data_IF_323004589263
#
_entry.id   IF_323004589263
#
_cell.length_a   1.000
_cell.length_b   1.000
_cell.length_c   1.000
_cell.angle_alpha   90.00
_cell.angle_beta   90.00
_cell.angle_gamma   90.00
#
_symmetry.space_group_name_H-M   'P 1'
#
loop_
_entity.id
_entity.type
_entity.pdbx_description
1 polymer ?
#
# COMPACT_ATOMS: atom_id res chain seq x y z
N UNK A 1 20.21 -25.85 -15.44
CA UNK A 1 19.22 -24.71 -14.84
C UNK A 1 17.69 -25.28 -14.35
N UNK A 2 17.16 -25.28 -13.70
CA UNK A 2 15.86 -26.36 -13.33
C UNK A 2 14.87 -26.00 -13.97
N UNK A 3 14.59 -26.88 -15.12
CA UNK A 3 13.41 -26.91 -15.50
C UNK A 3 13.05 -25.15 -16.65
N UNK A 4 14.05 -24.60 -17.13
CA UNK A 4 14.52 -23.35 -17.30
C UNK A 4 13.67 -21.79 -16.37
N UNK A 5 13.56 -22.27 -15.48
CA UNK A 5 12.71 -21.46 -14.60
C UNK A 5 13.78 -20.71 -13.75
N UNK A 6 13.86 -19.37 -14.14
CA UNK A 6 15.07 -18.51 -13.42
C UNK A 6 14.16 -18.14 -12.16
N UNK A 7 14.89 -18.24 -11.24
CA UNK A 7 15.20 -18.05 -9.89
C UNK A 7 16.17 -16.85 -9.02
N UNK A 8 15.31 -16.01 -8.35
CA UNK A 8 15.58 -15.21 -7.84
C UNK A 8 15.86 -15.67 -6.61
N UNK A 9 17.15 -15.25 -6.04
CA UNK A 9 17.37 -16.99 -4.46
C UNK A 9 17.54 -15.27 -3.48
N UNK A 10 16.93 -15.39 -2.18
CA UNK A 10 17.17 -14.72 -1.22
C UNK A 10 16.97 -15.37 0.48
N UNK A 11 17.92 -15.07 0.88
CA UNK A 11 18.16 -15.29 2.29
C UNK A 11 17.37 -14.49 3.59
N UNK A 12 16.55 -15.14 4.19
CA UNK A 12 16.10 -14.33 5.11
C UNK A 12 15.47 -14.67 6.45
N UNK A 13 15.59 -14.18 7.93
CA UNK A 13 15.54 -15.29 9.10
C UNK A 13 14.25 -15.89 9.24
N UNK A 14 13.15 -15.56 8.91
CA UNK A 14 12.20 -16.27 8.69
C UNK A 14 11.05 -15.89 7.60
N UNK A 15 10.52 -16.81 6.78
CA UNK A 15 9.45 -16.30 5.99
C UNK A 15 8.03 -15.24 6.71
N UNK A 16 7.62 -14.61 6.28
CA UNK A 16 6.55 -13.90 6.85
C UNK A 16 5.50 -13.95 5.51
N UNK A 17 3.67 -14.12 5.61
CA UNK A 17 3.31 -14.40 4.44
C UNK A 17 2.91 -13.01 4.10
N UNK A 18 2.46 -12.42 3.21
CA UNK A 18 2.28 -10.98 2.49
C UNK A 18 0.99 -10.89 2.84
N UNK A 19 0.64 -9.89 3.84
CA UNK A 19 -1.16 -9.30 3.93
C UNK A 19 -1.24 -8.85 2.78
N UNK A 20 -2.82 -9.06 2.52
CA UNK A 20 -3.53 -8.15 1.69
C UNK A 20 -3.19 -8.36 0.34
N UNK A 21 -2.16 -9.98 0.26
CA UNK A 21 -1.67 -10.33 -1.19
C UNK A 21 -2.51 -11.19 -0.91
N UNK A 22 -3.75 -11.71 -2.30
CA UNK A 22 -4.27 -13.04 -2.30
C UNK A 22 -3.37 -13.80 -2.93
N UNK A 23 -3.05 -15.35 -2.12
CA UNK A 23 -2.18 -16.15 -2.27
C UNK A 23 -2.50 -17.18 -1.84
N UNK A 24 -2.00 -18.02 -2.69
CA UNK A 24 -2.25 -20.03 -1.85
C UNK A 24 -1.02 -20.41 -1.17
N UNK A 25 -1.01 -21.37 -0.32
CA UNK A 25 -0.16 -22.09 0.32
C UNK A 25 0.06 -23.41 0.41
N UNK A 26 0.77 -23.82 -0.78
CA UNK A 26 1.22 -25.16 -0.88
C UNK A 26 2.30 -25.68 0.10
N UNK A 27 1.65 -26.33 1.32
CA UNK A 27 2.40 -26.77 2.24
C UNK A 27 3.42 -28.13 2.24
N UNK A 28 4.45 -27.92 2.22
CA UNK A 28 5.31 -29.31 2.13
C UNK A 28 6.41 -29.67 3.81
N UNK A 29 6.35 -31.23 3.77
CA UNK A 29 7.24 -31.00 5.18
C UNK A 29 8.66 -30.66 4.68
N UNK A 30 9.41 -30.63 6.32
CA UNK A 30 10.79 -30.79 6.25
C UNK A 30 11.66 -31.65 5.27
N UNK A 31 12.45 -31.14 4.14
CA UNK A 31 13.34 -32.21 3.15
C UNK A 31 12.36 -32.87 2.21
N UNK A 32 10.71 -32.66 2.05
CA UNK A 32 9.50 -33.22 1.53
C UNK A 32 9.57 -32.36 0.20
N UNK A 33 8.93 -33.22 -0.68
CA UNK A 33 8.62 -32.48 -1.86
C UNK A 33 6.86 -32.68 -2.43
N UNK A 34 6.56 -33.58 -1.48
CA UNK A 34 4.82 -34.00 -2.10
C UNK A 34 4.29 -33.28 -1.39
N UNK A 35 3.13 -32.68 -1.97
CA UNK A 35 2.46 -32.05 -1.87
C UNK A 35 1.21 -32.51 -1.81
N UNK A 36 -0.19 -32.26 -0.90
CA UNK A 36 -1.37 -33.56 -0.78
C UNK A 36 -2.40 -32.71 -2.29
N UNK A 37 -3.07 -34.16 -2.70
CA UNK A 37 -3.68 -34.10 -3.48
C UNK A 37 -5.04 -32.46 -3.19
N UNK A 38 -5.50 -32.12 -1.78
CA UNK A 38 -6.41 -31.29 -1.54
C UNK A 38 -6.01 -30.15 -1.99
N UNK A 39 -4.55 -30.06 -1.96
CA UNK A 39 -3.78 -28.38 -1.79
C UNK A 39 -3.97 -28.41 -3.51
N UNK A 40 -3.34 -29.24 -4.15
CA UNK A 40 -3.28 -29.12 -5.94
C UNK A 40 -4.82 -28.90 -6.13
N UNK A 41 -5.86 -29.64 -6.03
CA UNK A 41 -7.16 -29.38 -6.22
C UNK A 41 -8.02 -27.50 -5.91
N UNK A 42 -7.53 -27.38 -4.92
CA UNK A 42 -7.29 -25.89 -4.56
C UNK A 42 -6.96 -24.90 -5.40
N UNK A 43 -5.36 -24.91 -6.05
CA UNK A 43 -4.59 -24.69 -7.15
C UNK A 43 -5.60 -24.51 -7.88
N UNK A 44 -5.98 -25.89 -8.30
CA UNK A 44 -6.61 -26.01 -9.61
C UNK A 44 -8.10 -25.50 -9.87
N UNK A 45 -9.22 -24.83 -8.78
CA UNK A 45 -10.34 -24.50 -8.58
C UNK A 45 -9.89 -23.24 -8.97
N UNK A 46 -8.71 -22.17 -8.38
CA UNK A 46 -8.63 -21.13 -8.18
C UNK A 46 -7.99 -20.54 -9.31
N UNK A 47 -7.12 -21.28 -9.76
CA UNK A 47 -6.57 -21.26 -11.22
C UNK A 47 -7.02 -20.58 -12.67
N UNK A 48 -8.41 -20.79 -12.76
CA UNK A 48 -9.28 -20.54 -13.40
C UNK A 48 -9.74 -19.46 -13.41
N UNK A 49 -9.76 -18.84 -12.44
CA UNK A 49 -10.56 -17.13 -12.28
C UNK A 49 -9.15 -16.73 -11.82
N UNK A 50 -8.33 -17.30 -11.89
CA UNK A 50 -7.01 -15.96 -11.03
C UNK A 50 -5.61 -16.37 -12.21
N UNK A 51 -4.87 -15.30 -12.00
CA UNK A 51 -3.34 -15.58 -12.73
C UNK A 51 -2.88 -15.34 -11.76
N UNK A 52 -1.35 -16.16 -11.53
CA UNK A 52 -0.21 -16.35 -10.91
C UNK A 52 0.92 -15.17 -11.75
N UNK A 53 1.18 -14.51 -10.36
CA UNK A 53 2.37 -13.32 -11.07
C UNK A 53 3.74 -13.63 -10.52
N UNK A 54 3.18 -14.29 -9.11
CA UNK A 54 4.54 -14.57 -8.04
C UNK A 54 4.51 -15.91 -7.27
N UNK A 55 6.10 -16.65 -7.76
CA UNK A 55 5.76 -17.81 -6.72
C UNK A 55 7.17 -18.06 -5.65
N UNK A 56 6.77 -17.83 -4.65
CA UNK A 56 7.95 -17.92 -3.49
C UNK A 56 7.88 -19.91 -3.34
N UNK A 57 9.72 -20.33 -3.80
CA UNK A 57 9.42 -21.88 -2.92
C UNK A 57 10.60 -21.66 -1.93
N UNK A 58 9.69 -21.78 -0.35
CA UNK A 58 10.28 -21.45 0.36
C UNK A 58 10.94 -22.51 1.47
N UNK A 59 12.17 -22.69 1.87
CA UNK A 59 12.59 -23.81 2.94
C UNK A 59 13.84 -23.67 3.91
N UNK A 60 13.97 -24.11 4.90
CA UNK A 60 15.38 -23.32 5.31
C UNK A 60 16.42 -23.90 4.67
N UNK A 61 17.68 -22.94 5.03
CA UNK A 61 19.08 -23.45 4.93
C UNK A 61 19.15 -23.93 5.89
N UNK A 62 19.30 -25.28 6.50
CA UNK A 62 19.67 -26.30 7.17
C UNK A 62 19.86 -27.87 7.16
N UNK A 63 21.20 -28.11 7.03
CA UNK A 63 22.30 -27.31 7.80
C UNK A 63 23.00 -26.39 7.17
N UNK A 64 23.32 -25.46 8.12
CA UNK A 64 23.86 -24.24 7.27
C UNK A 64 24.94 -24.44 6.33
N UNK A 65 25.42 -25.36 6.48
CA UNK A 65 26.69 -25.71 5.99
C UNK A 65 26.30 -27.01 4.33
N UNK A 66 26.04 -26.67 3.32
CA UNK A 66 25.48 -27.57 2.15
C UNK A 66 25.99 -28.99 2.31
N UNK A 67 27.49 -29.12 2.64
CA UNK A 67 28.07 -30.11 2.58
C UNK A 67 27.57 -31.44 3.29
N UNK A 68 26.82 -30.88 4.22
CA UNK A 68 26.50 -31.58 5.54
C UNK A 68 24.98 -31.72 5.53
N UNK A 69 24.27 -31.28 4.33
CA UNK A 69 22.85 -31.67 3.61
C UNK A 69 22.77 -33.40 3.48
N UNK A 70 22.08 -34.39 3.73
CA UNK A 70 21.97 -35.28 3.77
C UNK A 70 20.97 -35.99 2.37
N UNK A 71 20.28 -34.89 2.40
CA UNK A 71 18.91 -34.97 1.20
C UNK A 71 19.87 -33.99 -0.41
N UNK A 72 19.95 -34.57 -1.41
CA UNK A 72 20.75 -33.86 -2.54
C UNK A 72 19.37 -32.94 -2.80
N UNK A 73 20.54 -31.63 -3.15
CA UNK A 73 19.58 -30.24 -3.13
C UNK A 73 19.07 -30.50 -4.06
N UNK A 74 19.53 -30.41 -5.50
CA UNK A 74 19.40 -30.47 -6.64
C UNK A 74 18.28 -31.24 -7.00
N UNK A 75 18.05 -32.72 -6.56
CA UNK A 75 17.20 -33.35 -6.51
C UNK A 75 16.01 -33.15 -6.07
N UNK A 76 15.71 -32.92 -4.85
CA UNK A 76 14.76 -32.15 -4.46
C UNK A 76 13.97 -31.17 -4.56
N UNK A 77 14.71 -29.75 -5.33
CA UNK A 77 14.44 -28.76 -5.85
C UNK A 77 13.62 -29.09 -7.11
N UNK A 78 14.11 -30.15 -7.59
CA UNK A 78 14.08 -30.78 -9.20
C UNK A 78 12.51 -31.16 -8.90
N UNK A 79 12.10 -32.52 -8.01
CA UNK A 79 11.08 -33.00 -7.31
C UNK A 79 9.82 -32.21 -7.36
N UNK A 80 10.32 -31.38 -6.16
CA UNK A 80 9.48 -29.73 -5.70
C UNK A 80 8.95 -29.15 -7.11
N UNK A 81 9.21 -28.97 -7.71
CA UNK A 81 8.93 -28.50 -9.13
C UNK A 81 8.71 -29.13 -10.30
N UNK A 82 8.82 -30.71 -10.32
CA UNK A 82 7.96 -31.32 -11.15
C UNK A 82 6.48 -31.92 -10.50
N UNK A 83 6.51 -31.78 -9.18
CA UNK A 83 5.06 -32.11 -8.55
C UNK A 83 4.29 -30.65 -8.59
N UNK A 84 4.79 -29.78 -8.62
CA UNK A 84 3.77 -28.70 -9.07
C UNK A 84 3.51 -27.85 -10.34
N UNK A 85 4.72 -28.47 -11.45
CA UNK A 85 4.56 -28.18 -12.79
C UNK A 85 3.54 -29.54 -13.54
N UNK A 86 3.67 -30.43 -13.00
CA UNK A 86 2.35 -31.72 -13.50
C UNK A 86 1.20 -31.46 -12.77
N UNK A 87 1.17 -30.76 -12.00
CA UNK A 87 -0.66 -30.03 -11.94
C UNK A 87 -0.94 -29.21 -12.43
N UNK A 88 0.26 -27.92 -12.58
CA UNK A 88 -0.46 -26.85 -13.81
C UNK A 88 1.48 -26.47 -14.51
N UNK A 89 1.42 -26.94 -15.58
CA UNK A 89 2.60 -26.45 -16.56
C UNK A 89 2.59 -24.97 -16.75
N UNK A 90 1.41 -24.55 -17.17
CA UNK A 90 1.13 -22.95 -16.86
C UNK A 90 2.09 -22.12 -15.99
N UNK A 91 2.46 -22.65 -15.23
CA UNK A 91 3.42 -22.34 -14.14
C UNK A 91 4.66 -21.94 -14.56
N UNK A 92 5.10 -22.44 -15.75
CA UNK A 92 6.04 -21.85 -16.40
C UNK A 92 6.09 -20.67 -17.19
N UNK A 93 5.04 -19.57 -17.41
CA UNK A 93 5.25 -18.98 -17.89
C UNK A 93 6.39 -17.68 -17.37
N UNK A 94 6.72 -17.13 -18.54
CA UNK A 94 7.66 -15.99 -18.19
C UNK A 94 7.29 -15.07 -17.06
N UNK A 95 6.89 -14.16 -17.67
CA UNK A 95 5.47 -13.62 -16.59
C UNK A 95 5.68 -13.78 -14.78
N UNK A 96 5.55 -14.90 -14.49
CA UNK A 96 5.51 -15.01 -13.14
C UNK A 96 7.45 -15.08 -12.61
N UNK A 97 7.26 -14.05 -11.47
CA UNK A 97 8.78 -14.10 -10.92
C UNK A 97 8.80 -15.32 -9.99
N UNK A 98 9.26 -15.96 -10.17
CA UNK A 98 9.95 -16.61 -9.03
C UNK A 98 11.21 -16.56 -8.33
N UNK A 99 10.82 -16.79 -6.96
CA UNK A 99 11.99 -16.54 -5.84
C UNK A 99 12.31 -17.89 -5.14
N UNK A 100 13.33 -18.07 -4.83
CA UNK A 100 13.60 -18.73 -3.98
C UNK A 100 14.06 -18.89 -2.16
N UNK A 101 13.47 -18.73 -1.62
CA UNK A 101 13.28 -18.37 -0.47
C UNK A 101 14.24 -19.20 0.67
N UNK A 102 15.33 -18.83 1.65
CA UNK A 102 15.61 -19.50 2.24
C UNK A 102 15.77 -19.45 3.34
N UNK A 103 15.11 -19.63 4.52
CA UNK A 103 15.23 -19.28 5.63
C UNK A 103 16.04 -19.92 6.62
N UNK A 104 17.11 -18.91 7.41
CA UNK A 104 18.14 -18.69 8.73
C UNK A 104 18.23 -18.93 9.85
N UNK A 105 17.49 -18.70 10.36
CA UNK A 105 17.21 -18.02 12.08
C UNK A 105 16.64 -19.70 12.37
N UNK A 106 16.97 -20.85 11.70
CA UNK A 106 16.58 -22.09 12.61
C UNK A 106 18.38 -22.80 13.06
N UNK A 107 18.59 -23.52 14.25
CA UNK A 107 19.69 -23.75 14.33
C UNK A 107 19.78 -25.20 14.88
N UNK A 108 18.49 -25.95 14.49
CA UNK A 108 18.72 -27.04 15.02
C UNK A 108 17.53 -27.73 13.90
N UNK A 109 17.49 -29.06 13.64
CA UNK A 109 16.62 -30.02 12.46
C UNK A 109 15.30 -29.83 13.13
N UNK A 110 15.09 -29.93 15.16
CA UNK A 110 13.70 -29.53 15.23
C UNK A 110 13.12 -28.10 14.90
N UNK A 111 14.39 -26.85 14.88
CA UNK A 111 13.56 -26.00 14.23
C UNK A 111 13.56 -25.79 13.26
N UNK A 112 14.06 -26.17 12.30
CA UNK A 112 14.09 -26.19 10.92
C UNK A 112 12.89 -27.04 10.42
N UNK A 113 12.64 -28.15 11.20
CA UNK A 113 11.34 -29.07 11.02
C UNK A 113 9.89 -28.10 11.19
N UNK A 114 9.80 -26.86 12.03
CA UNK A 114 8.96 -26.17 12.90
C UNK A 114 8.84 -24.89 11.80
N UNK A 115 9.65 -24.51 10.71
CA UNK A 115 9.37 -23.91 10.25
C UNK A 115 8.72 -24.13 8.58
N UNK A 116 8.24 -23.36 7.86
CA UNK A 116 7.04 -23.17 6.56
C UNK A 116 8.08 -23.78 5.65
N UNK A 117 7.67 -24.82 4.95
CA UNK A 117 8.09 -25.17 3.36
C UNK A 117 7.41 -25.36 2.78
N UNK A 118 7.60 -24.82 1.35
CA UNK A 118 6.66 -25.31 0.31
C UNK A 118 6.67 -24.26 -0.61
N UNK A 119 5.53 -24.37 -1.93
CA UNK A 119 5.16 -23.01 -2.45
C UNK A 119 4.45 -21.89 -2.06
N UNK A 120 4.33 -20.58 -2.04
CA UNK A 120 3.58 -20.09 -2.03
C UNK A 120 3.28 -18.98 -3.12
N UNK A 121 1.76 -19.69 -4.12
CA UNK A 121 1.57 -18.88 -4.97
C UNK A 121 0.52 -17.53 -4.77
N UNK A 122 1.35 -16.00 -5.04
CA UNK A 122 0.55 -14.94 -5.27
C UNK A 122 -0.11 -15.04 -6.69
N UNK A 123 -1.67 -14.59 -6.45
CA UNK A 123 -2.09 -14.72 -7.85
C UNK A 123 -3.30 -13.28 -7.64
N UNK A 124 -3.57 -12.71 -9.03
CA UNK A 124 -4.52 -11.91 -8.96
C UNK A 124 -5.85 -12.54 -9.70
N UNK A 125 -6.91 -11.76 -9.71
CA UNK A 125 -8.42 -12.05 -10.41
C UNK A 125 -8.25 -11.55 -12.24
N UNK A 126 -8.36 -12.56 -12.88
CA UNK A 126 -8.73 -12.32 -13.72
C UNK A 126 -9.28 -11.25 -15.08
N UNK A 127 -10.59 -11.22 -14.05
CA UNK A 127 -11.10 -10.13 -14.18
C UNK A 127 -11.65 -9.42 -12.51
N UNK A 128 -11.59 -7.98 -12.51
CA UNK A 128 -11.34 -6.83 -11.72
C UNK A 128 -13.26 -6.04 -11.49
N UNK A 129 -13.14 -5.61 -10.37
CA UNK A 129 -14.60 -4.61 -10.66
C UNK A 129 -13.96 -3.81 -10.52
N UNK A 130 -14.91 -2.72 -10.95
CA UNK A 130 -14.63 -0.98 -10.96
C UNK A 130 -15.11 -0.46 -9.73
N UNK A 131 -14.47 0.23 -9.01
CA UNK A 131 -14.78 0.59 -7.57
C UNK A 131 -14.36 2.39 -7.68
N UNK A 132 -14.97 3.11 -7.98
CA UNK A 132 -14.98 4.85 -7.90
C UNK A 132 -15.39 5.40 -6.59
N UNK A 133 -16.14 4.34 -6.35
CA UNK A 133 -16.84 4.93 -4.54
C UNK A 133 -16.80 4.04 -3.39
N UNK A 134 -15.69 4.55 -2.54
CA UNK A 134 -15.64 3.26 -1.54
C UNK A 134 -16.57 3.64 -0.46
N UNK A 135 -17.71 2.66 0.01
CA UNK A 135 -18.90 2.93 0.53
C UNK A 135 -18.49 1.94 2.19
N UNK A 136 -17.99 0.80 1.56
CA UNK A 136 -17.75 -0.05 2.88
C UNK A 136 -16.41 -0.75 3.29
N UNK A 137 -15.93 -1.20 4.23
CA UNK A 137 -14.91 -1.75 4.74
C UNK A 137 -14.28 -2.97 3.33
N UNK A 138 -15.29 -3.56 3.02
CA UNK A 138 -15.18 -4.84 1.84
C UNK A 138 -15.05 -4.11 0.77
N UNK A 139 -15.03 -2.63 0.49
CA UNK A 139 -14.57 -2.32 -0.93
C UNK A 139 -13.54 -1.94 -0.77
N UNK A 140 -12.87 -1.23 0.20
CA UNK A 140 -11.70 -0.60 0.81
C UNK A 140 -10.84 -1.89 0.59
N UNK A 141 -11.23 -3.09 1.32
CA UNK A 141 -10.34 -4.54 1.12
C UNK A 141 -10.32 -4.74 0.04
N UNK A 142 -11.16 -4.93 -0.76
CA UNK A 142 -11.15 -5.36 -2.14
C UNK A 142 -10.17 -4.40 -3.30
N UNK A 143 -10.10 -3.22 -3.14
CA UNK A 143 -9.10 -2.33 -3.47
C UNK A 143 -7.53 -2.54 -3.17
N UNK A 144 -7.49 -2.82 -1.79
CA UNK A 144 -6.35 -3.34 -1.10
C UNK A 144 -5.87 -4.98 -1.48
N UNK A 145 -6.27 -5.04 -1.91
CA UNK A 145 -6.22 -6.78 -2.62
C UNK A 145 -6.15 -7.05 -4.08
N UNK A 146 -6.77 -6.19 -4.50
CA UNK A 146 -6.43 -5.99 -6.14
C UNK A 146 -7.67 -7.28 -6.66
N UNK A 147 -8.74 -6.84 -5.56
CA UNK A 147 -9.69 -7.91 -6.01
C UNK A 147 -10.81 -6.58 -6.70
N UNK A 148 -10.89 -5.33 -6.80
CA UNK A 148 -10.98 -4.49 -7.59
C UNK A 148 -10.35 -3.64 -7.61
N UNK A 149 -10.79 -1.97 -8.52
CA UNK A 149 -9.90 -1.43 -8.95
C UNK A 149 -10.58 0.25 -9.11
N UNK A 150 -10.06 1.11 -8.90
CA UNK A 150 -10.54 2.40 -9.19
C UNK A 150 -9.77 2.74 -10.99
N UNK A 151 -10.77 3.84 -11.14
CA UNK A 151 -10.20 4.42 -12.75
C UNK A 151 -9.57 5.37 -12.52
N UNK A 152 -9.58 6.47 -11.07
CA UNK A 152 -8.68 7.14 -10.52
C UNK A 152 -7.66 6.67 -10.51
N UNK A 153 -6.01 7.39 -10.87
CA UNK A 153 -5.03 7.00 -10.58
C UNK A 153 -4.32 8.06 -10.07
N UNK A 154 -4.66 9.20 -9.31
CA UNK A 154 -4.19 10.61 -9.44
C UNK A 154 -2.73 10.49 -8.14
N UNK A 155 -3.21 10.06 -7.57
CA UNK A 155 -2.16 9.71 -6.21
C UNK A 155 -1.32 8.60 -6.73
N UNK A 156 -1.59 7.49 -7.14
CA UNK A 156 -0.21 6.49 -7.56
C UNK A 156 0.29 7.23 -8.30
N UNK A 157 0.33 8.19 -9.63
CA UNK A 157 0.57 8.45 -11.03
C UNK A 157 1.72 9.30 -9.95
N UNK A 158 1.10 10.39 -9.04
CA UNK A 158 1.63 11.66 -8.92
C UNK A 158 3.06 11.36 -7.85
N UNK A 159 2.61 9.76 -6.72
CA UNK A 159 3.91 8.88 -6.16
C UNK A 159 5.11 8.52 -6.81
N UNK A 160 4.35 8.58 -8.25
CA UNK A 160 5.34 7.54 -9.23
C UNK A 160 6.30 8.96 -10.26
N UNK A 161 5.71 9.82 -10.33
CA UNK A 161 6.58 10.95 -10.89
C UNK A 161 7.77 11.47 -10.14
N UNK A 162 7.11 11.43 -8.88
CA UNK A 162 8.16 11.95 -7.90
C UNK A 162 9.22 10.53 -7.15
N UNK A 163 10.01 10.00 -7.82
CA UNK A 163 11.07 8.68 -6.75
C UNK A 163 11.79 9.73 -6.15
N UNK A 164 11.89 10.97 -5.99
CA UNK A 164 13.11 11.54 -5.31
C UNK A 164 12.33 12.46 -4.06
N UNK A 165 11.18 12.11 -4.13
CA UNK A 165 10.57 11.95 -2.43
C UNK A 165 10.86 10.56 -1.63
N UNK A 166 11.67 10.87 -1.05
CA UNK A 166 12.20 10.17 0.41
C UNK A 166 11.23 10.47 1.73
N UNK A 167 11.47 9.82 3.02
CA UNK A 167 11.50 10.38 4.27
C UNK A 167 10.25 10.39 4.19
N UNK A 168 9.03 10.75 3.92
CA UNK A 168 7.82 11.40 4.14
C UNK A 168 7.00 11.38 5.43
N UNK A 169 6.26 12.21 5.50
CA UNK A 169 5.27 12.78 6.79
C UNK A 169 3.94 12.54 5.41
N UNK A 170 2.81 11.77 5.53
CA UNK A 170 1.85 11.87 4.39
C UNK A 170 0.94 12.39 5.78
N UNK A 171 -0.11 13.16 5.03
CA UNK A 171 -0.95 13.67 6.09
C UNK A 171 -2.36 13.60 5.10
N UNK A 172 -3.14 12.58 5.13
CA UNK A 172 -3.97 12.17 4.09
C UNK A 172 -6.10 12.54 5.04
N UNK A 173 -6.54 12.85 4.26
CA UNK A 173 -8.00 12.98 4.05
C UNK A 173 -8.28 11.80 4.33
N UNK A 174 -9.01 11.75 5.16
CA UNK A 174 -10.03 10.29 5.25
C UNK A 174 -11.19 10.02 5.31
N UNK A 175 -11.51 11.20 4.79
CA UNK A 175 -13.61 11.30 4.47
C UNK A 175 -13.92 10.46 3.26
N UNK A 176 -15.59 9.99 3.27
CA UNK A 176 -16.08 9.28 2.43
C UNK A 176 -15.74 9.32 0.97
N UNK A 177 -15.13 10.67 0.53
CA UNK A 177 -14.83 11.12 -0.79
C UNK A 177 -13.17 10.80 -1.34
N UNK A 178 -12.35 10.73 -0.05
CA UNK A 178 -11.08 10.00 -0.09
C UNK A 178 -10.74 8.85 0.24
N UNK A 179 -11.44 7.85 0.30
CA UNK A 179 -11.10 6.31 0.69
C UNK A 179 -10.57 5.87 -0.51
N UNK A 180 -11.00 6.19 -1.69
CA UNK A 180 -10.67 5.62 -2.69
C UNK A 180 -8.58 6.14 -3.49
N UNK A 181 -8.80 7.63 -2.22
CA UNK A 181 -7.45 7.96 -2.96
C UNK A 181 -6.65 7.43 -2.20
N UNK A 182 -6.83 7.34 -0.68
CA UNK A 182 -5.48 6.71 -0.10
C UNK A 182 -5.75 5.20 -0.02
N UNK A 183 -6.45 4.46 -0.46
CA UNK A 183 -6.44 3.12 -0.99
C UNK A 183 -5.11 3.08 -1.91
N UNK A 184 -5.10 3.79 -2.84
CA UNK A 184 -4.33 4.23 -3.89
C UNK A 184 -3.13 4.21 -3.50
N UNK A 185 -2.97 5.74 -2.27
CA UNK A 185 -1.29 5.53 -1.71
C UNK A 185 -0.95 4.22 -0.54
N UNK A 186 -1.65 3.26 -0.44
CA UNK A 186 -0.97 2.34 0.56
C UNK A 186 -1.22 1.25 -0.51
N UNK A 187 -1.94 1.09 -1.87
CA UNK A 187 -1.44 -0.20 -2.74
C UNK A 187 0.38 0.68 -3.37
N UNK A 188 0.38 1.83 -3.53
CA UNK A 188 1.84 2.24 -3.66
C UNK A 188 2.89 2.11 -2.65
N UNK A 189 2.76 2.35 -1.61
CA UNK A 189 3.47 2.01 -0.31
C UNK A 189 3.25 0.32 -0.77
N UNK A 190 2.73 -0.67 -0.17
CA UNK A 190 2.65 -1.80 -0.20
C UNK A 190 4.06 -2.41 -1.70
N UNK A 191 4.28 -1.47 -3.07
CA UNK A 191 4.91 -2.31 -4.20
C UNK A 191 6.00 -1.98 -3.67
N UNK A 192 6.42 -0.14 -3.44
CA UNK A 192 7.38 -0.10 -3.05
C UNK A 192 8.35 -0.29 -1.87
N UNK A 193 7.56 -1.31 -1.12
CA UNK A 193 8.14 -1.79 0.26
C UNK A 193 8.58 -3.23 -0.45
N UNK A 194 7.73 -3.60 -1.36
CA UNK A 194 8.51 -4.89 -1.51
C UNK A 194 9.82 -5.03 -2.32
N UNK A 195 9.77 -3.82 -2.81
CA UNK A 195 11.28 -3.52 -3.14
C UNK A 195 12.91 -2.93 -2.49
N UNK A 196 12.04 -2.61 -1.35
CA UNK A 196 12.97 -2.12 -0.14
C UNK A 196 13.16 -0.66 -0.69
N UNK A 197 13.06 0.13 -1.06
CA UNK A 197 12.54 1.43 -1.29
C UNK A 197 11.27 2.51 -0.79
N UNK A 198 10.78 1.74 0.31
CA UNK A 198 9.83 2.76 1.37
C UNK A 198 10.07 3.89 1.70
N UNK A 199 9.69 5.15 0.69
CA UNK A 199 10.00 6.56 1.40
C UNK A 199 8.68 6.85 2.09
N UNK A 200 7.80 6.14 2.78
CA UNK A 200 7.14 6.88 3.70
C UNK A 200 7.26 6.57 4.73
N UNK A 201 7.25 7.64 5.92
CA UNK A 201 8.13 7.30 7.47
C UNK A 201 6.86 7.14 8.45
N UNK A 202 5.68 8.48 7.63
CA UNK A 202 4.24 8.54 9.19
C UNK A 202 3.12 8.80 7.79
N UNK A 203 2.23 8.13 8.59
CA UNK A 203 1.04 8.72 7.97
C UNK A 203 -0.46 8.98 9.17
N UNK A 204 -0.41 10.19 8.95
CA UNK A 204 -1.42 10.86 9.54
C UNK A 204 -3.15 11.22 8.61
N UNK A 205 -3.96 10.47 9.31
CA UNK A 205 -5.23 10.29 8.75
C UNK A 205 -6.19 10.99 9.57
N UNK A 206 -6.73 12.09 9.02
CA UNK A 206 -8.11 12.51 9.49
C UNK A 206 -9.64 13.07 9.03
N UNK A 207 -10.72 12.62 9.89
CA UNK A 207 -11.73 12.18 9.34
C UNK A 207 -13.04 13.76 9.65
N UNK A 208 -12.42 14.48 10.24
CA UNK A 208 -13.18 16.20 10.64
C UNK A 208 -14.05 15.97 11.95
N UNK A 209 -13.25 15.27 12.79
CA UNK A 209 -13.88 15.18 14.16
C UNK A 209 -14.84 14.07 14.88
N UNK A 210 -14.47 13.18 13.83
CA UNK A 210 -14.91 11.46 14.50
C UNK A 210 -16.98 11.74 14.78
N UNK A 211 -17.48 12.13 13.64
CA UNK A 211 -19.17 12.57 13.53
C UNK A 211 -19.03 13.39 14.34
N UNK A 212 -18.36 14.96 14.29
CA UNK A 212 -19.20 15.72 15.63
C UNK A 212 -20.22 16.26 14.55
N UNK A 213 -20.95 17.14 15.13
CA UNK A 213 -21.46 17.90 14.21
C UNK A 213 -21.05 19.19 14.08
N UNK A 214 -21.31 20.42 12.99
CA UNK A 214 -20.79 21.61 12.33
C UNK A 214 -20.03 21.99 13.57
N UNK A 215 -21.54 22.77 14.69
CA UNK A 215 -21.47 23.47 15.40
C UNK A 215 -20.15 22.68 16.78
N UNK A 216 -19.50 21.72 17.08
CA UNK A 216 -19.04 20.87 17.90
C UNK A 216 -17.24 20.75 17.08
N UNK A 217 -17.29 21.38 15.79
CA UNK A 217 -15.50 21.43 14.69
C UNK A 217 -15.22 22.52 15.15
N UNK A 218 -14.74 22.93 16.28
CA UNK A 218 -14.07 23.87 16.92
C UNK A 218 -12.89 24.22 16.39
N UNK A 219 -12.10 24.96 15.38
CA UNK A 219 -10.99 25.05 14.59
C UNK A 219 -9.91 24.93 15.73
N UNK A 220 -8.83 24.18 15.25
CA UNK A 220 -7.54 23.66 16.20
C UNK A 220 -8.01 22.74 17.30
N UNK A 221 -9.09 22.43 17.73
CA UNK A 221 -9.69 21.15 18.75
C UNK A 221 -11.27 20.24 17.67
N UNK A 222 -11.09 20.73 16.69
CA UNK A 222 -12.10 19.76 15.71
C UNK A 222 -11.67 18.01 16.04
N UNK A 223 -10.32 17.58 16.04
CA UNK A 223 -9.84 16.20 16.61
C UNK A 223 -10.23 15.54 15.42
N UNK A 224 -10.49 14.09 15.74
CA UNK A 224 -10.64 13.16 14.40
C UNK A 224 -9.16 13.13 13.40
N UNK A 225 -7.63 13.04 14.46
CA UNK A 225 -6.65 12.81 13.92
C UNK A 225 -6.12 11.68 14.19
N UNK A 226 -5.47 11.24 13.53
CA UNK A 226 -4.68 9.26 13.97
C UNK A 226 -3.64 9.42 12.95
N UNK A 227 -2.79 9.00 14.44
CA UNK A 227 -0.79 8.89 13.62
C UNK A 227 -1.19 7.67 13.52
N UNK A 228 -0.52 7.16 12.44
CA UNK A 228 -0.01 5.72 12.38
C UNK A 228 1.42 5.90 13.08
N UNK A 229 1.84 5.02 13.78
CA UNK A 229 3.33 4.53 14.65
C UNK A 229 4.05 3.59 13.49
N UNK A 230 3.77 3.42 12.76
CA UNK A 230 4.15 2.29 11.83
C UNK A 230 4.26 2.20 10.47
N UNK A 231 4.93 1.85 9.62
CA UNK A 231 4.80 1.46 8.38
C UNK A 231 4.78 0.01 8.01
N UNK A 232 4.20 -0.55 8.74
CA UNK A 232 3.39 -1.72 8.30
C UNK A 232 1.96 -1.56 7.53
N UNK A 233 1.84 -2.47 6.68
CA UNK A 233 0.89 -2.41 6.02
C UNK A 233 -0.37 -2.95 6.60
N UNK A 234 -0.41 -3.49 7.56
CA UNK A 234 -1.57 -3.93 8.25
C UNK A 234 -1.83 -3.32 9.29
N UNK A 235 -1.26 -2.39 10.05
CA UNK A 235 -1.47 -1.74 11.26
C UNK A 235 -1.98 -0.49 10.10
N UNK A 236 -1.37 -0.14 9.15
CA UNK A 236 -1.74 1.06 8.29
C UNK A 236 -3.64 0.94 7.87
N UNK A 237 -3.31 -0.61 7.24
CA UNK A 237 -5.32 -1.20 6.52
C UNK A 237 -5.90 -0.97 8.25
N UNK A 238 -5.43 -1.52 9.36
CA UNK A 238 -6.21 -1.67 10.75
C UNK A 238 -6.58 0.11 10.67
N UNK A 239 -5.62 0.76 10.99
CA UNK A 239 -5.87 2.37 11.05
C UNK A 239 -7.00 3.20 10.52
N UNK A 240 -6.85 2.87 8.91
CA UNK A 240 -7.51 3.01 8.30
C UNK A 240 -9.02 2.52 8.51
N UNK A 241 -9.11 1.58 8.40
CA UNK A 241 -10.74 1.32 8.85
C UNK A 241 -11.43 1.12 10.35
N UNK A 242 -10.37 1.90 10.99
CA UNK A 242 -10.59 1.91 12.56
C UNK A 242 -11.21 3.76 12.18
N UNK A 243 -10.15 4.88 11.34
CA UNK A 243 -10.84 5.56 11.14
C UNK A 243 -12.03 6.41 10.14
N UNK A 244 -12.34 5.07 9.70
CA UNK A 244 -13.66 5.26 8.97
C UNK A 244 -14.94 4.77 9.69
N UNK A 245 -14.79 3.89 10.83
CA UNK A 245 -15.90 3.77 11.43
C UNK A 245 -15.67 4.75 12.75
N UNK A 246 -14.80 5.57 12.90
CA UNK A 246 -15.79 6.85 13.46
C UNK A 246 -15.83 7.93 12.87
N UNK A 247 -16.05 8.06 11.65
CA UNK A 247 -16.45 9.14 10.64
C UNK A 247 -16.18 9.45 9.33
N UNK A 248 -17.00 10.18 8.69
CA UNK A 248 -16.29 10.55 7.10
C UNK A 248 -16.58 11.75 6.49
N UNK A 249 -16.08 12.72 7.51
CA UNK A 249 -16.61 14.13 7.14
C UNK A 249 -18.13 14.53 7.66
N UNK A 250 -18.71 14.86 6.93
CA UNK A 250 -19.97 15.25 7.37
C UNK A 250 -20.66 16.79 7.00
N UNK A 251 -20.16 17.43 6.69
CA UNK A 251 -20.12 19.49 6.62
C UNK A 251 -19.43 18.72 5.66
N UNK A 252 -18.83 20.05 4.41
CA UNK A 252 -17.74 20.13 3.19
C UNK A 252 -16.62 20.73 3.80
N UNK A 253 -16.70 21.57 4.41
CA UNK A 253 -14.96 21.95 5.21
C UNK A 253 -14.63 20.86 6.32
N UNK A 254 -13.25 20.41 5.94
CA UNK A 254 -12.37 19.21 6.43
C UNK A 254 -10.96 20.07 7.24
N UNK A 255 -10.62 19.27 8.16
CA UNK A 255 -9.82 19.77 9.30
C UNK A 255 -8.23 19.74 8.86
N UNK A 256 -7.67 19.86 7.78
CA UNK A 256 -6.58 19.84 7.29
C UNK A 256 -5.69 19.92 7.98
N UNK A 257 -5.59 21.38 8.63
CA UNK A 257 -4.48 22.28 9.14
C UNK A 257 -3.84 21.62 10.83
N UNK A 258 -5.01 21.06 11.59
CA UNK A 258 -5.11 20.46 12.58
C UNK A 258 -4.15 18.94 12.57
N UNK A 259 -4.72 18.38 11.17
CA UNK A 259 -3.59 17.16 10.76
C UNK A 259 -2.44 17.27 10.94
N UNK A 260 -1.98 18.18 10.14
CA UNK A 260 -0.57 18.95 9.36
C UNK A 260 0.20 19.14 10.38
N UNK A 261 -0.50 19.98 11.61
CA UNK A 261 0.18 20.24 12.49
C UNK A 261 0.35 19.48 13.92
N UNK A 262 -0.61 18.60 13.22
CA UNK A 262 -0.14 17.12 14.73
C UNK A 262 0.37 16.31 14.43
N UNK A 263 1.01 16.10 13.09
CA UNK A 263 1.78 15.12 12.27
C UNK A 263 3.44 16.14 12.26
N UNK A 264 3.56 17.29 12.02
CA UNK A 264 4.38 18.02 12.28
C UNK A 264 5.29 18.62 13.42
N UNK A 265 4.26 18.39 14.25
CA UNK A 265 4.90 18.73 15.99
C UNK A 265 5.19 17.34 16.88
N UNK A 266 4.68 16.34 16.48
CA UNK A 266 4.73 14.67 17.02
C UNK A 266 5.44 13.64 16.45
N UNK A 267 6.09 13.89 15.45
CA UNK A 267 6.28 13.17 14.75
C UNK A 267 7.98 13.39 14.23
N UNK A 268 8.97 12.76 14.25
CA UNK A 268 10.54 12.89 13.90
C UNK A 268 10.96 12.14 12.48
N UNK A 269 11.86 12.31 12.39
CA UNK A 269 12.69 10.96 11.05
C UNK A 269 11.98 11.64 9.75
N UNK A 270 11.46 12.47 9.09
CA UNK A 270 11.41 12.58 7.69
C UNK A 270 11.55 14.24 7.21
N UNK A 271 11.58 14.24 5.78
CA UNK A 271 12.37 15.31 5.29
C UNK A 271 10.78 16.19 4.92
N UNK A 272 10.25 15.43 4.02
CA UNK A 272 9.03 16.33 3.02
C UNK A 272 7.51 15.97 3.80
N UNK A 273 7.11 16.96 3.68
CA UNK A 273 5.54 16.37 3.93
C UNK A 273 4.20 16.78 3.01
N UNK A 274 3.80 15.39 2.84
CA UNK A 274 2.69 15.47 1.94
C UNK A 274 1.35 15.41 2.47
N UNK A 275 0.26 16.44 2.04
CA UNK A 275 -0.77 16.42 2.01
C UNK A 275 -1.75 15.52 0.64
N UNK A 276 -1.79 14.83 1.20
CA UNK A 276 -3.93 14.59 0.54
C UNK A 276 -5.18 14.79 0.48
N UNK A 277 -5.89 16.02 -0.27
CA UNK A 277 -6.69 16.30 0.34
C UNK A 277 -8.12 16.66 -1.20
N UNK A 278 -8.94 16.58 -0.92
CA UNK A 278 -10.33 16.60 -1.84
C UNK A 278 -10.31 18.39 -2.36
N UNK A 279 -10.01 18.10 -3.91
CA UNK A 279 -10.71 19.89 -4.47
C UNK A 279 -11.43 20.51 -4.02
N UNK A 280 -13.04 19.53 -3.57
CA UNK A 280 -13.79 19.84 -3.60
C UNK A 280 -14.19 20.72 -2.01
N UNK A 281 -13.55 20.80 -0.86
CA UNK A 281 -13.78 20.81 0.18
C UNK A 281 -12.95 21.92 0.85
N UNK A 282 -13.37 22.69 1.13
CA UNK A 282 -13.08 24.13 1.90
C UNK A 282 -12.10 23.42 3.15
N UNK A 283 -11.19 24.01 2.94
CA UNK A 283 -10.04 23.77 4.58
C UNK A 283 -10.85 24.64 5.70
N UNK A 284 -11.72 23.70 6.80
CA UNK A 284 -12.08 24.61 8.04
C UNK A 284 -10.73 25.07 8.44
N UNK A 285 -9.71 24.73 9.15
CA UNK A 285 -9.57 25.71 9.88
C UNK A 285 -7.92 26.35 9.18
N UNK A 286 -8.00 27.01 8.11
CA UNK A 286 -7.54 27.56 7.51
C UNK A 286 -6.40 29.11 8.42
N UNK A 287 -7.05 29.33 9.36
CA UNK A 287 -6.93 30.56 10.12
C UNK A 287 -5.57 29.79 11.18
N UNK A 288 -5.26 28.95 10.68
CA UNK A 288 -4.07 27.63 11.78
C UNK A 288 -2.95 27.90 10.68
N UNK A 289 -2.91 28.21 9.41
CA UNK A 289 -1.70 28.28 8.41
C UNK A 289 -0.61 28.81 8.78
N UNK A 290 -0.85 30.01 9.43
CA UNK A 290 0.52 30.54 9.79
C UNK A 290 1.24 30.04 10.88
N UNK A 291 1.06 28.46 11.36
CA UNK A 291 1.77 27.46 12.43
C UNK A 291 2.51 26.84 11.64
N UNK A 292 2.21 26.61 10.48
CA UNK A 292 2.93 25.77 9.29
C UNK A 292 3.74 26.44 9.15
N UNK A 293 4.83 25.64 9.75
CA UNK A 293 6.70 26.05 9.07
C UNK A 293 7.30 25.84 8.17
N UNK A 294 7.04 24.53 7.34
CA UNK A 294 7.32 23.89 6.39
C UNK A 294 6.28 23.82 5.03
N UNK A 295 7.58 23.82 3.82
CA UNK A 295 6.32 23.14 2.59
C UNK A 295 5.81 22.32 2.83
N UNK A 296 4.54 22.28 1.96
CA UNK A 296 3.71 21.21 2.00
C UNK A 296 3.51 21.11 0.97
N UNK A 297 3.39 19.59 0.15
CA UNK A 297 3.25 19.32 -0.66
C UNK A 297 2.09 18.55 -1.06
N UNK A 298 0.98 18.63 -2.02
CA UNK A 298 -0.45 18.65 -1.72
C UNK A 298 -0.89 18.03 -3.02
N UNK A 299 -1.15 16.61 -2.75
CA UNK A 299 -1.60 16.04 -4.20
C UNK A 299 -3.32 16.15 -3.95
N UNK A 300 -3.48 17.03 -4.97
CA UNK A 300 -4.99 17.62 -5.05
C UNK A 300 -5.71 17.06 -5.84
N UNK A 301 -6.82 16.40 -5.30
CA UNK A 301 -7.58 14.99 -6.22
C UNK A 301 -9.05 15.72 -6.22
N UNK A 302 -9.24 15.04 -7.72
CA UNK A 302 -10.62 15.14 -8.19
C UNK A 302 -10.94 16.45 -8.34
N UNK A 303 -9.65 17.58 -8.83
CA UNK A 303 -9.76 18.56 -9.75
C UNK A 303 -10.35 18.49 -11.17
N UNK A 304 -10.99 19.30 -11.30
CA UNK A 304 -11.99 19.39 -12.61
C UNK A 304 -11.67 20.83 -13.60
N UNK A 305 -12.31 21.61 -12.54
CA UNK A 305 -12.67 23.07 -13.00
C UNK A 305 -12.43 24.03 -12.60
N UNK A 306 -10.82 24.30 -12.13
CA UNK A 306 -9.44 24.71 -11.14
C UNK A 306 -9.40 24.38 -10.37
N UNK A 307 -8.53 25.01 -9.12
CA UNK A 307 -7.60 24.17 -8.22
C UNK A 307 -8.49 25.30 -6.68
N UNK A 308 -8.90 24.80 -5.98
CA UNK A 308 -9.40 25.09 -4.50
C UNK A 308 -8.82 26.20 -3.99
N UNK A 309 -8.96 27.47 -3.61
CA UNK A 309 -8.59 28.69 -3.37
C UNK A 309 -7.62 28.42 -1.66
N UNK A 310 -7.99 27.77 -1.02
CA UNK A 310 -7.39 27.23 -0.24
C UNK A 310 -6.44 26.74 -0.18
N UNK A 311 -6.50 25.62 -0.86
CA UNK A 311 -4.81 24.91 -1.27
C UNK A 311 -4.11 25.72 -2.06
N UNK A 312 -4.39 26.59 -2.88
CA UNK A 312 -3.49 27.75 -3.92
C UNK A 312 -2.81 28.22 -2.39
N UNK A 313 -3.70 28.59 -1.89
CA UNK A 313 -3.08 29.74 -0.29
C UNK A 313 -1.97 28.51 0.65
N UNK A 314 -2.40 27.48 0.71
CA UNK A 314 -1.71 26.76 1.87
C UNK A 314 -0.52 26.22 0.96
N UNK A 315 -0.45 25.75 -0.40
CA UNK A 315 0.56 25.28 -0.67
C UNK A 315 1.71 26.15 -0.98
N UNK A 316 1.12 27.70 -1.43
CA UNK A 316 2.34 28.40 -1.64
C UNK A 316 2.59 29.55 -0.37
N UNK A 317 1.87 29.67 0.42
CA UNK A 317 2.24 30.52 1.41
C UNK A 317 3.25 29.54 2.31
N UNK A 318 3.14 27.98 2.43
CA UNK A 318 4.17 27.37 3.16
C UNK A 318 5.50 26.97 1.98
N UNK A 319 5.34 27.88 1.15
CA UNK A 319 6.35 27.36 -0.05
C UNK A 319 6.44 25.77 -1.17
N UNK A 320 5.78 25.32 -0.65
CA UNK A 320 5.16 23.78 -0.96
C UNK A 320 4.93 23.94 -2.65
N UNK A 321 3.85 23.24 -2.98
CA UNK A 321 3.53 22.85 -4.32
C UNK A 321 2.09 21.89 -4.42
N UNK A 322 1.56 21.94 -5.32
CA UNK A 322 0.52 21.23 -5.77
C UNK A 322 0.32 20.28 -6.79
N UNK A 323 0.15 19.45 -7.10
CA UNK A 323 0.31 18.06 -7.87
C UNK A 323 -1.26 17.41 -8.10
N UNK A 324 -1.15 17.53 -9.44
CA UNK A 324 -2.91 16.69 -10.27
C UNK A 324 -2.43 15.79 -10.91
N UNK A 325 -3.45 15.26 -11.61
CA UNK A 325 -3.12 13.90 -12.13
C UNK A 325 -2.39 13.95 -13.42
N UNK A 326 -1.82 14.83 -13.95
CA UNK A 326 -1.70 15.13 -14.95
C UNK A 326 -0.22 16.28 -14.95
N UNK A 327 -0.17 17.31 -13.74
CA UNK A 327 0.40 18.13 -13.40
C UNK A 327 1.36 18.46 -12.34
N UNK A 328 2.53 19.54 -12.13
CA UNK A 328 3.17 19.60 -10.90
C UNK A 328 3.46 21.23 -10.70
N UNK A 329 2.76 22.06 -10.27
CA UNK A 329 2.91 23.04 -9.85
C UNK A 329 3.60 23.93 -8.97
N UNK A 330 4.54 24.01 -8.96
CA UNK A 330 5.58 24.79 -8.52
C UNK A 330 5.39 26.43 -7.69
N UNK A 331 4.43 27.06 -8.48
CA UNK A 331 4.22 28.57 -8.53
C UNK A 331 2.66 28.94 -8.75
N UNK A 332 2.36 29.73 -7.92
CA UNK A 332 0.80 30.01 -7.92
C UNK A 332 0.29 30.83 -9.26
N UNK A 333 0.81 31.53 -10.12
CA UNK A 333 0.71 31.91 -11.50
C UNK A 333 0.66 30.85 -12.34
N UNK A 334 1.89 29.80 -12.33
CA UNK A 334 1.74 28.17 -13.30
C UNK A 334 -0.13 27.89 -13.03
N UNK A 335 -0.33 27.87 -11.59
CA UNK A 335 -1.35 26.75 -11.50
C UNK A 335 -2.92 28.07 -11.77
N UNK A 336 -2.55 29.19 -11.50
CA UNK A 336 -3.87 29.66 -11.78
C UNK A 336 -3.80 29.74 -13.61
N UNK A 337 -2.59 29.77 -14.40
CA UNK A 337 -2.99 29.76 -15.63
C UNK A 337 -3.40 28.28 -16.48
N UNK A 338 -3.12 27.14 -15.72
CA UNK A 338 -3.58 26.36 -15.62
C UNK A 338 -4.86 25.74 -16.08
N UNK A 339 -5.37 26.25 -14.33
CA UNK A 339 -6.04 25.36 -13.87
C UNK A 339 -7.57 26.56 -13.70
N UNK A 340 -6.76 27.88 -13.01
CA UNK A 340 -7.90 28.84 -12.74
C UNK A 340 -7.94 28.10 -11.28
N UNK A 341 -8.90 29.43 -10.79
CA UNK A 341 -9.78 29.27 -9.84
C UNK A 341 -10.83 28.87 -10.06
N UNK A 342 -11.21 27.27 -8.73
CA UNK A 342 -11.93 26.73 -8.48
C UNK A 342 -13.45 27.34 -8.45
N UNK A 343 -14.61 27.75 -9.11
CA UNK A 343 -15.59 28.50 -8.24
C UNK A 343 -16.55 27.90 -7.47
N UNK A 344 -17.00 28.49 -6.35
CA UNK A 344 -17.83 27.37 -5.61
C UNK A 344 -19.10 26.74 -6.01
N UNK A 345 -19.32 27.07 -7.42
CA UNK A 345 -20.68 25.98 -8.07
C UNK A 345 -20.38 24.94 -8.78
N UNK A 346 -19.87 24.52 -8.94
CA UNK A 346 -19.00 23.07 -9.77
C UNK A 346 -18.50 21.78 -8.85
#
# INVERSE_FOLDING_TARGET
MYEGIPFYRYQIPTYTFTEFTPQLVLRMDYAKFEVSQEQIDQWSRLSQRHVPYEIDLVFTLYPKNIKAWRTNFDELLRNRLYTLLAADSTLRNKNIRWNMILQTDCQTEEEAKSYFHGFVIKYRPKKVRIIDEVKTPTDLKALLTGYARSRDSTVFKVMERHPEWHDLLVVMDWTGSMYKFGAQLVLWHKYRTSTNNSSIRHFVFFNDGNKRTTNQKVIGRTGGVYRARTTELEEIVKMMLFVMKKGNGGDSPENDLEALLAGIQYLEGYDEVVLIADNKSDVRDIELLDKVDRPVRIILCDVKNGIHPDYLQLAFKTGGSIHTLHDDLYHEDEALQQYGVATQQD
#
